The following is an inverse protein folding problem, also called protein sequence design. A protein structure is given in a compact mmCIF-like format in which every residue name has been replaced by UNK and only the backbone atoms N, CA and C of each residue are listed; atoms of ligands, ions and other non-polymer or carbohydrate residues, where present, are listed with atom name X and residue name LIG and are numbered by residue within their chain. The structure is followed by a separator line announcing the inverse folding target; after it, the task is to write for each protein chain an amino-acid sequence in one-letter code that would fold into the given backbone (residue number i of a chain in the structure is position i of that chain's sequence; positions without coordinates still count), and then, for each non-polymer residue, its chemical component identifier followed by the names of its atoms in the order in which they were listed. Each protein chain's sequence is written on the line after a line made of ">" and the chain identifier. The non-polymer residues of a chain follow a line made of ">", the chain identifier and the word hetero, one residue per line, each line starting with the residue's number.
data_IF_839387607859
#
_entry.id   IF_839387607859
#
_cell.length_a   1.000
_cell.length_b   1.000
_cell.length_c   1.000
_cell.angle_alpha   90.00
_cell.angle_beta   90.00
_cell.angle_gamma   90.00
#
_symmetry.space_group_name_H-M   'P 1'
#
loop_
_entity.id
_entity.type
_entity.pdbx_description
1 polymer ?
#
# COMPACT_ATOMS: atom_id res chain seq x y z
N UNK A 1 7.55 -1.52 -0.52
CA UNK A 1 6.44 -1.65 0.14
C UNK A 1 6.01 -3.10 0.18
N UNK A 2 5.79 -3.64 1.49
CA UNK A 2 5.42 -4.89 1.79
C UNK A 2 4.17 -5.16 2.25
N UNK A 3 3.37 -6.36 2.26
CA UNK A 3 2.01 -6.99 2.28
C UNK A 3 1.37 -5.88 3.95
N UNK A 4 2.38 -6.03 4.89
CA UNK A 4 1.81 -5.66 6.19
C UNK A 4 2.23 -3.76 5.95
N UNK A 5 2.75 -3.24 5.06
CA UNK A 5 2.81 -2.07 4.86
C UNK A 5 1.93 -1.55 4.02
N UNK A 6 1.17 -2.41 2.99
CA UNK A 6 -0.32 -2.10 2.40
C UNK A 6 -1.08 -2.19 3.28
N UNK A 7 -1.60 -2.84 4.15
CA UNK A 7 -2.82 -3.15 4.95
C UNK A 7 -2.37 -1.64 5.97
N UNK A 8 -1.20 -1.52 6.55
CA UNK A 8 -0.92 -0.35 7.73
C UNK A 8 -1.94 0.93 6.97
N UNK A 9 -1.23 0.99 5.60
CA UNK A 9 -1.70 1.86 4.50
C UNK A 9 -2.99 2.34 4.21
N UNK A 10 -3.38 1.11 4.12
CA UNK A 10 -5.11 1.59 4.17
C UNK A 10 -5.78 2.07 5.22
N UNK A 11 -5.62 1.46 6.65
CA UNK A 11 -5.66 1.50 7.59
C UNK A 11 -5.83 2.90 7.87
N UNK A 12 -4.53 3.74 7.62
CA UNK A 12 -4.08 4.60 7.90
C UNK A 12 -5.23 6.09 6.92
N UNK A 13 -5.35 5.29 5.79
CA UNK A 13 -5.94 6.45 5.39
C UNK A 13 -7.51 6.20 4.90
N UNK A 14 -7.67 4.98 5.54
CA UNK A 14 -9.24 4.80 5.48
C UNK A 14 -9.96 4.28 4.52
N UNK A 15 -9.34 4.07 3.11
CA UNK A 15 -9.10 3.43 2.17
C UNK A 15 -9.65 1.85 1.97
N UNK A 16 -10.49 1.27 1.41
CA UNK A 16 -11.05 0.09 0.83
C UNK A 16 -10.05 -0.77 0.36
N UNK A 17 -10.16 -2.05 0.07
CA UNK A 17 -9.10 -2.84 -1.20
C UNK A 17 -9.78 -2.18 -2.38
N UNK A 18 -11.10 -2.29 -2.74
CA UNK A 18 -11.97 -1.51 -3.60
C UNK A 18 -11.45 0.09 -4.03
N UNK A 19 -11.20 0.86 -3.10
CA UNK A 19 -10.90 2.05 -2.93
C UNK A 19 -9.35 2.41 -3.98
N UNK A 20 -8.84 1.52 -3.47
CA UNK A 20 -6.94 1.29 -3.59
C UNK A 20 -6.56 0.75 -4.99
N UNK A 21 -7.61 -0.43 -5.05
CA UNK A 21 -7.62 -0.68 -6.52
C UNK A 21 -7.78 0.18 -7.73
N UNK A 22 -9.17 0.94 -7.08
CA UNK A 22 -9.80 2.16 -8.54
C UNK A 22 -8.29 2.96 -8.55
N UNK A 23 -8.02 3.51 -7.66
CA UNK A 23 -6.93 4.54 -7.32
C UNK A 23 -5.79 3.99 -8.11
N UNK A 24 -5.10 2.69 -7.77
CA UNK A 24 -3.92 1.96 -8.28
C UNK A 24 -4.29 2.14 -10.02
N UNK A 25 -5.55 1.94 -10.34
CA UNK A 25 -6.12 1.31 -11.99
C UNK A 25 -5.26 -0.52 -11.88
N UNK A 26 -5.71 -1.32 -10.68
CA UNK A 26 -5.23 -2.41 -11.02
C UNK A 26 -6.47 -3.02 -10.14
N UNK A 27 -7.19 -4.66 -10.51
CA UNK A 27 -7.81 -5.55 -9.84
C UNK A 27 -8.44 -5.25 -8.58
N UNK A 28 -9.06 -5.58 -7.89
CA UNK A 28 -9.22 -5.98 -6.09
C UNK A 28 -8.69 -6.85 -5.73
N UNK A 29 -8.78 -8.06 -6.58
CA UNK A 29 -7.93 -9.52 -6.01
C UNK A 29 -6.20 -9.26 -6.03
N UNK A 30 -5.72 -8.17 -6.95
CA UNK A 30 -4.36 -8.08 -6.94
C UNK A 30 -3.88 -7.02 -6.02
N UNK A 31 -4.70 -6.45 -5.16
CA UNK A 31 -4.06 -6.18 -3.59
C UNK A 31 -4.41 -6.85 -2.28
N UNK A 32 -5.52 -7.64 -2.71
CA UNK A 32 -5.96 -8.61 -1.91
C UNK A 32 -4.62 -9.63 -1.62
N UNK A 33 -4.00 -9.85 -3.28
CA UNK A 33 -2.86 -10.89 -3.03
C UNK A 33 -1.82 -10.41 -2.66
N UNK A 34 -1.61 -9.26 -2.93
CA UNK A 34 -0.17 -8.82 -2.37
C UNK A 34 -0.62 -8.22 -0.86
N UNK A 35 -1.87 -8.48 0.14
CA UNK A 35 -1.92 -7.97 1.52
C UNK A 35 -1.64 -9.75 1.94
N UNK A 36 -1.97 -10.56 1.17
CA UNK A 36 -1.47 -11.81 1.55
C UNK A 36 -0.27 -12.44 1.85
N UNK A 37 0.65 -11.39 1.08
CA UNK A 37 2.20 -11.55 1.19
C UNK A 37 2.25 -12.17 -0.41
N UNK A 38 1.55 -12.83 -1.31
CA UNK A 38 2.01 -13.70 -2.63
C UNK A 38 2.61 -11.95 -3.35
N UNK A 39 3.52 -13.63 -4.28
CA UNK A 39 4.43 -12.21 -5.49
C UNK A 39 3.46 -11.50 -6.01
N UNK A 40 3.41 -9.97 -6.53
CA UNK A 40 3.15 -9.30 -7.25
C UNK A 40 3.65 -9.02 -8.14
N UNK A 41 3.68 -8.42 -9.45
CA UNK A 41 4.79 -8.27 -10.29
C UNK A 41 5.24 -6.30 -10.11
N UNK A 42 6.92 -6.54 -9.60
CA UNK A 42 7.09 -4.93 -9.04
C UNK A 42 6.39 -3.93 -9.81
N UNK A 43 6.51 -3.78 -11.21
CA UNK A 43 4.90 -2.49 -11.65
C UNK A 43 3.73 -2.36 -10.87
N UNK A 44 3.16 -3.57 -10.75
CA UNK A 44 1.88 -2.99 -10.07
C UNK A 44 1.90 -3.37 -8.61
N UNK A 45 3.24 -3.22 -7.96
CA UNK A 45 3.50 -3.02 -6.48
C UNK A 45 3.67 -1.34 -6.78
N UNK A 46 4.31 -1.10 -6.97
CA UNK A 46 4.86 0.45 -7.80
C UNK A 46 3.64 0.96 -7.67
N UNK A 47 2.34 0.96 -9.00
CA UNK A 47 1.30 1.24 -9.03
C UNK A 47 0.32 1.43 -7.33
N UNK A 48 0.48 0.74 -6.90
CA UNK A 48 -0.37 0.86 -5.54
C UNK A 48 0.42 1.34 -4.71
N UNK A 49 1.58 1.30 -4.70
CA UNK A 49 2.42 2.15 -3.55
C UNK A 49 2.15 3.55 -4.18
N UNK A 50 2.49 4.24 -5.37
CA UNK A 50 2.37 5.47 -5.72
C UNK A 50 0.86 6.10 -5.59
N UNK A 51 -0.55 5.21 -6.05
CA UNK A 51 -1.84 5.66 -5.42
C UNK A 51 -1.90 5.55 -3.73
N UNK A 52 -1.21 5.32 -2.82
CA UNK A 52 -0.89 5.10 -1.58
C UNK A 52 -0.28 6.49 -1.55
N UNK A 53 0.82 6.57 -1.95
CA UNK A 53 1.77 7.79 -1.42
C UNK A 53 0.84 8.76 -1.88
N UNK A 54 -0.05 9.22 -3.33
CA UNK A 54 -0.62 10.16 -3.62
C UNK A 54 -1.81 10.42 -2.55
N UNK A 55 -2.31 9.35 -1.78
CA UNK A 55 -3.29 9.63 -0.63
C UNK A 55 -2.34 10.08 1.19
N UNK A 56 -1.32 10.68 1.15
CA UNK A 56 -0.46 10.90 2.12
C UNK A 56 -0.25 10.17 2.41
N UNK A 57 0.15 8.69 2.31
CA UNK A 57 1.29 7.73 2.80
C UNK A 57 2.60 8.13 2.35
N UNK A 58 3.63 7.97 3.91
CA UNK A 58 4.64 7.98 3.65
C UNK A 58 5.02 6.37 4.01
N UNK A 59 6.21 5.68 3.05
CA UNK A 59 6.59 5.01 3.41
C UNK A 59 7.83 4.59 4.20
N UNK A 60 8.03 4.13 5.52
CA UNK A 60 9.37 4.34 6.35
C UNK A 60 10.33 3.23 6.02
N UNK A 61 11.29 3.38 5.89
CA UNK A 61 12.45 2.19 5.68
C UNK A 61 12.40 1.30 7.21
N UNK A 62 12.71 0.27 7.23
CA UNK A 62 13.32 -0.73 8.04
C UNK A 62 14.17 -0.01 8.74
N UNK A 63 14.04 -0.11 10.04
CA UNK A 63 15.13 0.42 10.68
C UNK A 63 15.53 -0.29 12.09
N UNK A 64 15.39 -1.91 12.13
CA UNK A 64 15.02 -2.42 13.74
C UNK A 64 14.00 -3.01 13.88
N UNK A 65 13.05 -1.94 13.34
CA UNK A 65 11.41 -2.08 14.43
C UNK A 65 10.62 -2.69 13.60
N UNK A 66 11.06 -3.11 12.16
CA UNK A 66 10.25 -3.60 10.95
C UNK A 66 10.08 -2.43 10.04
N UNK A 67 9.12 -2.69 9.14
CA UNK A 67 8.80 -2.00 8.12
C UNK A 67 7.31 -0.73 8.96
N UNK A 68 6.99 0.40 8.68
CA UNK A 68 5.96 1.61 8.93
C UNK A 68 5.86 1.81 7.71
N UNK A 69 4.72 2.52 8.24
CA UNK A 69 4.47 3.76 7.75
C UNK A 69 3.97 5.21 8.23
N UNK A 70 3.59 6.62 7.67
CA UNK A 70 3.43 7.47 7.82
C UNK A 70 2.14 8.56 7.07
N UNK A 71 1.43 8.96 7.95
CA UNK A 71 0.97 10.07 7.21
C UNK A 71 1.16 11.37 6.47
N UNK A 72 1.26 12.04 6.16
CA UNK A 72 2.15 13.02 5.68
C UNK A 72 1.04 14.11 6.10
N UNK A 73 2.00 15.12 6.90
CA UNK A 73 0.88 16.40 7.40
C UNK A 73 0.71 17.10 6.61
N UNK A 74 -0.28 17.88 6.37
CA UNK A 74 -0.77 19.09 5.56
C UNK A 74 -1.38 18.88 4.75
#
# INVERSE_FOLDING_TARGET
>A
MNAAQCKMARAATGLGVRDLASLAGVAQATVSRLERGETIRPRTVAAIRTALEGAGVVFLAENGNGPGVALRKG
#
